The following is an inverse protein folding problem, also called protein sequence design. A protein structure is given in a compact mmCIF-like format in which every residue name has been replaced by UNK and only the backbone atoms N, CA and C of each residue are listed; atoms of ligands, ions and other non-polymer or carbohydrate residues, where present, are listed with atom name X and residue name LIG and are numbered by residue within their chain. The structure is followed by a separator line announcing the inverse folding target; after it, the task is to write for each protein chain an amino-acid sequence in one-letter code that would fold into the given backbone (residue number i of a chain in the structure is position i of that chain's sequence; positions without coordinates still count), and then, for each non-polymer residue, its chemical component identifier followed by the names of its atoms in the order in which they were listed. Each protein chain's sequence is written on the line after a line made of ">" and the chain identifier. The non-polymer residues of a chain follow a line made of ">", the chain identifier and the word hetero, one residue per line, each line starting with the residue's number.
data_IF_782340451102
#
_entry.id   IF_782340451102
#
_cell.length_a   1.000
_cell.length_b   1.000
_cell.length_c   1.000
_cell.angle_alpha   90.00
_cell.angle_beta   90.00
_cell.angle_gamma   90.00
#
_symmetry.space_group_name_H-M   'P 1'
#
loop_
_entity.id
_entity.type
_entity.pdbx_description
1 polymer ?
#
# COMPACT_ATOMS: atom_id res chain seq x y z
N UNK A 1 -9.32 8.53 -4.49
CA UNK A 1 -10.02 7.29 -3.17
C UNK A 1 -8.99 6.78 -2.72
N UNK A 2 -9.47 6.08 -1.41
CA UNK A 2 -8.45 6.26 -0.67
C UNK A 2 -8.18 3.86 -0.23
N UNK A 3 -7.28 4.12 -0.29
CA UNK A 3 -6.89 2.69 -0.64
C UNK A 3 -5.81 1.79 -0.22
N UNK A 4 -6.39 0.92 0.90
CA UNK A 4 -5.10 0.25 1.70
C UNK A 4 -4.72 -1.08 0.55
N UNK A 5 -3.32 -1.21 0.94
CA UNK A 5 -2.94 -1.82 -0.37
C UNK A 5 -1.86 -3.08 1.14
N UNK A 6 -2.14 -4.25 1.40
CA UNK A 6 -1.78 -5.21 2.36
C UNK A 6 -0.83 -6.36 1.68
N UNK A 7 0.17 -5.92 2.23
CA UNK A 7 1.36 -7.19 1.30
C UNK A 7 2.28 -6.10 -0.18
N UNK A 8 3.61 -6.49 0.49
CA UNK A 8 4.65 -5.23 -1.04
C UNK A 8 5.93 -6.23 -1.21
N UNK A 9 5.62 -7.22 -1.59
CA UNK A 9 6.20 -8.21 -2.46
C UNK A 9 6.25 -7.85 -4.01
N UNK A 10 6.64 -8.37 -4.71
CA UNK A 10 7.33 -7.74 -6.40
C UNK A 10 6.26 -7.46 -6.89
N UNK A 11 4.59 -8.35 -6.85
CA UNK A 11 3.55 -7.48 -7.57
C UNK A 11 2.99 -7.04 -6.35
N UNK A 12 2.84 -6.40 -5.44
CA UNK A 12 2.23 -5.48 -4.41
C UNK A 12 2.95 -4.49 -4.77
N UNK A 13 4.40 -4.30 -5.28
CA UNK A 13 4.85 -2.97 -4.82
C UNK A 13 4.71 -2.35 -6.62
N UNK A 14 4.50 -3.35 -7.80
CA UNK A 14 4.15 -2.94 -8.71
C UNK A 14 2.37 -2.19 -8.86
N UNK A 15 2.05 -2.93 -8.30
CA UNK A 15 0.06 -2.73 -7.82
C UNK A 15 0.24 -1.45 -7.34
N UNK A 16 0.62 -0.82 -6.05
CA UNK A 16 0.81 0.44 -5.78
C UNK A 16 1.52 0.92 -6.43
N UNK A 17 2.71 1.27 -7.01
CA UNK A 17 3.37 2.21 -8.45
C UNK A 17 2.03 2.55 -8.99
N UNK A 18 1.18 1.51 -9.59
CA UNK A 18 0.10 1.96 -10.72
C UNK A 18 -0.53 2.79 -10.02
N UNK A 19 -1.26 2.43 -9.16
CA UNK A 19 -2.33 3.22 -8.52
C UNK A 19 -2.08 4.25 -8.07
N UNK A 20 -1.19 4.67 -7.04
CA UNK A 20 -0.37 5.71 -7.02
C UNK A 20 -0.50 6.73 -8.59
N UNK A 21 0.46 6.04 -9.51
CA UNK A 21 0.26 6.99 -10.90
C UNK A 21 -1.41 7.42 -11.31
N UNK A 22 -2.31 6.42 -10.95
CA UNK A 22 -3.73 6.62 -11.14
C UNK A 22 -4.09 7.99 -10.50
N UNK A 23 -3.30 8.28 -9.12
CA UNK A 23 -4.00 9.70 -8.51
C UNK A 23 -4.66 9.13 -7.16
N UNK A 24 -4.47 7.62 -6.80
CA UNK A 24 -5.37 7.02 -5.23
C UNK A 24 -4.29 7.69 -4.63
N UNK A 25 -4.61 7.43 -3.45
CA UNK A 25 -4.35 7.77 -2.19
C UNK A 25 -3.74 6.71 -1.52
N UNK A 26 -3.04 6.15 -1.61
CA UNK A 26 -2.16 4.43 -1.19
C UNK A 26 -1.86 4.39 0.21
N UNK A 27 -2.40 3.68 1.12
CA UNK A 27 -1.46 3.30 2.57
C UNK A 27 -1.39 1.89 2.44
N UNK A 28 -0.27 2.08 3.01
CA UNK A 28 0.59 0.24 2.57
C UNK A 28 0.79 -0.08 4.04
N UNK A 29 0.91 -1.65 4.27
CA UNK A 29 1.23 -2.62 4.65
C UNK A 29 1.73 -3.53 4.99
N UNK A 30 3.06 -4.26 5.53
CA UNK A 30 3.35 -5.33 5.13
C UNK A 30 3.87 -6.37 6.31
N UNK A 31 3.97 -7.35 6.37
CA UNK A 31 4.51 -8.00 7.93
C UNK A 31 5.76 -7.56 8.07
N UNK A 32 6.77 -7.58 7.49
CA UNK A 32 8.08 -7.62 7.54
C UNK A 32 7.86 -6.04 6.98
N UNK A 33 8.75 -5.38 7.96
CA UNK A 33 9.35 -3.67 7.56
C UNK A 33 10.30 -3.41 6.71
N UNK A 34 9.96 -2.76 5.74
CA UNK A 34 10.52 -2.83 4.43
C UNK A 34 11.13 -0.54 4.27
N UNK A 35 12.26 -0.47 3.51
CA UNK A 35 11.93 0.55 3.05
C UNK A 35 11.37 0.97 1.93
N UNK A 36 10.32 1.71 1.78
CA UNK A 36 9.85 1.87 0.19
C UNK A 36 10.57 2.29 -0.26
N UNK A 37 10.42 1.52 -1.64
CA UNK A 37 11.68 1.92 -3.04
C UNK A 37 10.98 3.57 -3.02
N UNK A 38 11.52 4.42 -4.19
CA UNK A 38 11.51 5.60 -4.31
C UNK A 38 10.51 5.69 -5.10
N UNK A 39 10.03 4.75 -6.07
CA UNK A 39 8.55 4.58 -6.54
C UNK A 39 7.77 4.56 -6.40
N UNK A 40 7.36 4.31 -5.17
CA UNK A 40 6.55 4.69 -4.00
C UNK A 40 6.73 5.31 -2.56
N UNK A 41 7.02 6.53 -2.97
CA UNK A 41 7.48 7.89 -2.44
C UNK A 41 6.19 8.62 -2.16
N UNK A 42 5.24 8.17 -2.35
CA UNK A 42 3.69 8.60 -2.68
C UNK A 42 2.89 7.98 -1.51
N UNK A 43 3.32 6.47 -1.49
CA UNK A 43 2.61 5.21 -0.46
C UNK A 43 2.70 6.45 1.27
N UNK A 44 1.53 5.95 1.81
CA UNK A 44 1.39 6.34 3.34
C UNK A 44 1.74 4.82 4.01
N UNK A 45 2.96 4.38 4.13
CA UNK A 45 3.26 3.16 5.26
C UNK A 45 2.48 3.51 7.11
N UNK A 46 1.87 2.17 7.18
CA UNK A 46 0.97 2.03 8.28
C UNK A 46 1.87 1.24 9.17
N UNK A 47 1.36 1.64 10.79
CA UNK A 47 2.43 0.31 10.99
C UNK A 47 1.36 -1.04 11.80
N UNK A 48 0.37 -1.13 11.65
CA UNK A 48 -0.76 -2.12 11.74
C UNK A 48 -2.02 -2.25 10.70
N UNK A 49 -2.53 -3.26 10.44
CA UNK A 49 -3.60 -3.49 9.46
C UNK A 49 -4.56 -2.12 9.55
N UNK A 50 -5.23 -2.14 11.14
CA UNK A 50 -6.48 -1.50 11.74
C UNK A 50 -5.86 -0.24 11.15
N UNK A 51 -4.46 0.34 11.18
CA UNK A 51 -4.37 2.14 10.91
C UNK A 51 -4.75 2.18 8.68
N UNK A 52 -3.93 1.12 8.39
CA UNK A 52 -3.59 0.79 7.00
C UNK A 52 -5.51 1.30 6.53
N UNK A 53 -6.51 -0.10 7.05
CA UNK A 53 -7.53 -0.13 6.32
C UNK A 53 -8.49 1.02 7.16
N UNK A 54 -8.41 2.17 7.89
CA UNK A 54 -9.34 2.74 8.61
C UNK A 54 -9.61 3.93 7.79
N UNK A 55 -10.29 4.30 7.27
CA UNK A 55 -10.97 5.13 6.32
C UNK A 55 -10.70 5.01 5.10
N UNK A 56 -10.62 3.87 4.77
CA UNK A 56 -10.72 3.35 3.32
C UNK A 56 -11.47 3.23 2.62
N UNK A 57 -11.60 3.35 1.31
CA UNK A 57 -12.63 2.96 0.47
C UNK A 57 -12.50 1.34 0.03
N UNK A 58 -11.58 1.05 -0.49
CA UNK A 58 -11.20 -0.17 -1.21
C UNK A 58 -9.62 -1.06 -0.66
N UNK A 59 -9.96 -1.90 0.33
CA UNK A 59 -8.70 -2.89 0.54
C UNK A 59 -8.47 -4.12 -0.42
N UNK A 60 -7.12 -4.03 -0.65
CA UNK A 60 -6.55 -4.79 -1.46
C UNK A 60 -5.26 -5.54 -1.24
N UNK A 61 -5.12 -7.21 -1.05
CA UNK A 61 -4.73 -7.97 -0.30
C UNK A 61 -3.72 -9.05 -1.60
N UNK A 62 -2.22 -8.68 -1.51
CA UNK A 62 -1.73 -9.39 -2.12
C UNK A 62 -0.17 -9.81 -1.23
N UNK A 63 -0.69 -11.05 -0.57
CA UNK A 63 0.44 -11.89 0.02
C UNK A 63 0.93 -13.15 -0.61
N UNK A 64 2.12 -13.90 0.15
CA UNK A 64 2.90 -15.20 -0.38
C UNK A 64 2.81 -16.16 0.74
#
# INVERSE_FOLDING_TARGET
>A
MKIAYIGLGTMGQGMVHNLLKAGHEIRVWNRTTFDLPETLAGAEPQNTIAEAVSGCELVMVCLT
#
